data_IF_765168172620
#
_entry.id   IF_765168172620
#
_cell.length_a   1.000
_cell.length_b   1.000
_cell.length_c   1.000
_cell.angle_alpha   90.00
_cell.angle_beta   90.00
_cell.angle_gamma   90.00
#
_symmetry.space_group_name_H-M   'P 1'
#
loop_
_entity.id
_entity.type
_entity.pdbx_description
1 polymer ?
#
# COMPACT_ATOMS: atom_id res chain seq x y z
N UNK A 1 -42.06 17.34 -52.51
CA UNK A 1 -41.88 16.75 -53.88
C UNK A 1 -40.69 15.29 -53.04
N UNK A 2 -41.73 13.88 -53.64
CA UNK A 2 -41.34 13.06 -53.66
C UNK A 2 -40.05 12.43 -53.19
N UNK A 3 -40.20 11.76 -51.89
CA UNK A 3 -39.77 10.10 -52.10
C UNK A 3 -40.12 9.40 -53.19
N UNK A 4 -39.46 8.51 -53.69
CA UNK A 4 -39.45 6.85 -52.80
C UNK A 4 -37.93 6.66 -52.95
N UNK A 5 -37.24 5.05 -52.56
CA UNK A 5 -38.23 4.08 -51.56
C UNK A 5 -37.57 3.23 -52.79
N UNK A 6 -37.22 2.05 -51.59
CA UNK A 6 -37.43 0.55 -52.11
C UNK A 6 -36.57 -0.09 -50.61
N UNK A 7 -37.57 -1.15 -50.87
CA UNK A 7 -37.97 -1.80 -49.36
C UNK A 7 -37.06 -3.41 -49.22
N UNK A 8 -37.21 -4.08 -48.37
CA UNK A 8 -36.40 -5.24 -47.88
C UNK A 8 -37.20 -6.67 -48.53
N UNK A 9 -36.21 -7.63 -48.91
CA UNK A 9 -36.49 -8.88 -49.20
C UNK A 9 -36.61 -9.92 -48.44
N UNK A 10 -37.73 -10.84 -48.14
CA UNK A 10 -38.10 -12.10 -47.20
C UNK A 10 -37.05 -13.01 -47.41
N UNK A 11 -36.93 -13.43 -46.25
CA UNK A 11 -36.25 -15.45 -46.23
C UNK A 11 -36.88 -15.82 -47.19
N UNK A 12 -36.94 -17.81 -46.72
CA UNK A 12 -36.51 -18.47 -45.71
C UNK A 12 -35.39 -19.46 -46.61
N UNK A 13 -34.06 -20.20 -45.82
CA UNK A 13 -33.71 -21.26 -46.29
C UNK A 13 -33.41 -22.29 -45.41
N UNK A 14 -34.25 -23.59 -45.52
CA UNK A 14 -33.72 -24.49 -44.28
C UNK A 14 -32.47 -25.65 -45.22
N UNK A 15 -31.58 -25.83 -45.06
CA UNK A 15 -30.61 -27.14 -45.40
C UNK A 15 -30.32 -27.76 -44.43
N UNK A 16 -30.61 -28.95 -43.71
CA UNK A 16 -30.68 -30.30 -43.38
C UNK A 16 -29.10 -30.83 -43.83
N UNK A 17 -29.46 -31.85 -42.29
CA UNK A 17 -28.56 -32.61 -41.84
C UNK A 17 -27.91 -33.58 -42.76
N UNK A 18 -26.74 -34.61 -42.83
CA UNK A 18 -26.85 -35.57 -42.23
C UNK A 18 -25.62 -35.92 -41.37
N UNK A 19 -26.01 -37.15 -39.89
CA UNK A 19 -26.13 -38.10 -39.50
C UNK A 19 -25.30 -38.59 -40.76
N UNK A 20 -23.99 -39.70 -40.01
CA UNK A 20 -23.70 -40.69 -40.61
C UNK A 20 -23.79 -41.74 -39.57
N UNK A 21 -24.43 -42.62 -39.44
CA UNK A 21 -24.40 -44.22 -38.94
C UNK A 21 -23.69 -44.68 -39.64
N UNK A 22 -22.97 -45.93 -38.96
CA UNK A 22 -22.80 -47.23 -39.23
C UNK A 22 -21.98 -47.95 -38.40
N UNK A 23 -23.05 -48.81 -37.47
CA UNK A 23 -22.91 -50.02 -36.84
C UNK A 23 -22.00 -51.18 -37.93
N UNK A 24 -21.22 -52.11 -37.09
CA UNK A 24 -21.19 -53.41 -36.94
C UNK A 24 -20.75 -53.77 -36.03
N UNK A 25 -21.88 -54.77 -35.38
CA UNK A 25 -22.19 -56.15 -34.22
C UNK A 25 -22.07 -57.25 -35.55
N UNK A 26 -21.19 -58.21 -35.00
CA UNK A 26 -22.04 -59.77 -35.55
C UNK A 26 -21.00 -60.67 -34.40
N UNK A 27 -22.22 -61.45 -34.35
CA UNK A 27 -22.19 -62.11 -32.75
C UNK A 27 -21.81 -63.82 -33.20
N UNK A 28 -21.19 -64.69 -32.14
CA UNK A 28 -21.52 -65.84 -32.24
C UNK A 28 -21.53 -66.16 -30.59
N UNK A 29 -23.02 -66.94 -29.85
CA UNK A 29 -22.90 -67.85 -29.14
C UNK A 29 -23.50 -69.10 -29.47
N UNK A 30 -22.10 -69.66 -28.87
CA UNK A 30 -23.11 -71.56 -29.26
C UNK A 30 -22.96 -71.84 -27.32
N UNK A 31 -23.95 -72.02 -26.67
CA UNK A 31 -24.03 -73.18 -25.46
C UNK A 31 -24.08 -74.26 -25.81
N UNK A 32 -22.99 -75.31 -24.91
CA UNK A 32 -23.46 -76.54 -24.14
C UNK A 32 -23.13 -77.72 -24.76
N UNK A 33 -22.81 -78.37 -23.94
CA UNK A 33 -22.38 -80.08 -23.59
C UNK A 33 -21.76 -80.56 -22.48
N UNK A 34 -21.83 -81.24 -21.65
CA UNK A 34 -21.47 -81.49 -20.70
C UNK A 34 -21.73 -83.15 -20.81
N UNK A 35 -20.45 -83.65 -20.29
CA UNK A 35 -19.87 -85.45 -19.78
C UNK A 35 -19.04 -86.13 -20.44
N UNK A 36 -17.88 -86.18 -19.29
CA UNK A 36 -17.87 -87.49 -18.70
C UNK A 36 -16.46 -87.36 -18.43
N UNK A 37 -16.16 -87.73 -16.88
CA UNK A 37 -14.57 -88.18 -16.13
C UNK A 37 -14.32 -89.21 -16.82
N UNK A 38 -12.96 -89.18 -17.20
CA UNK A 38 -11.59 -90.37 -16.61
C UNK A 38 -10.99 -89.84 -16.00
N UNK A 39 -10.42 -89.81 -14.69
CA UNK A 39 -8.79 -89.61 -14.31
C UNK A 39 -8.08 -90.70 -14.74
N UNK A 40 -6.81 -90.25 -15.25
CA UNK A 40 -5.43 -90.88 -14.98
C UNK A 40 -4.54 -89.69 -14.99
N UNK A 41 -3.88 -89.84 -13.82
CA UNK A 41 -2.92 -89.27 -13.69
C UNK A 41 -1.53 -89.06 -14.06
N UNK A 42 -1.62 -87.86 -14.69
CA UNK A 42 -0.02 -86.97 -14.98
C UNK A 42 0.34 -85.92 -14.73
N UNK A 43 1.42 -85.61 -13.70
CA UNK A 43 1.77 -84.26 -14.18
C UNK A 43 1.42 -82.92 -14.61
N UNK A 44 0.93 -81.88 -13.55
CA UNK A 44 0.47 -80.50 -14.87
C UNK A 44 1.97 -80.14 -14.87
N UNK A 45 2.80 -80.31 -16.43
CA UNK A 45 3.73 -79.04 -16.72
C UNK A 45 2.26 -77.58 -17.02
N UNK A 46 2.77 -76.94 -15.70
CA UNK A 46 2.03 -75.49 -15.70
C UNK A 46 2.74 -75.22 -16.73
N UNK A 47 2.41 -74.98 -17.64
CA UNK A 47 2.95 -73.64 -19.17
C UNK A 47 2.48 -72.60 -17.56
N UNK A 48 3.67 -71.77 -17.52
CA UNK A 48 3.85 -70.98 -17.08
C UNK A 48 3.55 -69.67 -18.00
N UNK A 49 2.13 -69.32 -18.19
CA UNK A 49 2.01 -68.00 -19.57
C UNK A 49 2.82 -66.89 -18.79
N UNK A 50 4.12 -67.12 -19.35
CA UNK A 50 4.91 -65.59 -19.06
C UNK A 50 3.93 -64.39 -19.77
N UNK A 51 3.27 -63.71 -18.39
CA UNK A 51 2.60 -62.46 -18.87
C UNK A 51 3.58 -61.46 -19.50
N UNK A 52 4.00 -61.60 -20.83
CA UNK A 52 4.90 -60.72 -21.40
C UNK A 52 4.33 -59.42 -21.60
N UNK A 53 3.58 -58.96 -20.44
CA UNK A 53 3.40 -57.31 -20.82
C UNK A 53 4.58 -56.94 -20.19
N UNK A 54 5.43 -57.53 -18.76
CA UNK A 54 6.38 -56.99 -18.29
C UNK A 54 7.63 -56.16 -19.33
N UNK A 55 7.32 -56.89 -20.56
CA UNK A 55 8.80 -56.69 -21.75
C UNK A 55 8.23 -55.48 -22.45
N UNK A 56 7.41 -54.57 -22.68
CA UNK A 56 6.66 -53.34 -22.94
C UNK A 56 6.81 -52.43 -22.70
N UNK A 57 7.64 -51.34 -22.89
CA UNK A 57 7.93 -49.84 -22.91
C UNK A 57 6.33 -49.65 -21.73
N UNK A 58 6.70 -49.12 -20.80
CA UNK A 58 5.52 -48.16 -20.40
C UNK A 58 5.73 -46.82 -19.77
N UNK A 59 5.13 -45.59 -19.42
CA UNK A 59 5.29 -44.69 -18.82
C UNK A 59 5.48 -44.95 -17.47
N UNK A 60 6.32 -44.96 -16.65
CA UNK A 60 6.40 -44.97 -15.10
C UNK A 60 5.43 -44.02 -14.52
N UNK A 61 5.37 -42.68 -14.93
CA UNK A 61 4.55 -41.79 -14.01
C UNK A 61 3.81 -40.98 -14.95
N UNK A 62 3.13 -40.27 -14.63
CA UNK A 62 2.52 -39.05 -15.56
C UNK A 62 3.19 -38.13 -15.50
N UNK A 63 3.37 -37.48 -16.96
CA UNK A 63 4.22 -36.41 -17.15
C UNK A 63 3.54 -35.64 -16.35
N UNK A 64 3.89 -34.55 -15.30
CA UNK A 64 3.72 -33.45 -14.82
C UNK A 64 3.49 -32.14 -15.55
N UNK A 65 2.37 -31.32 -15.12
CA UNK A 65 2.10 -29.92 -15.37
C UNK A 65 3.06 -29.53 -14.71
N UNK A 66 3.64 -28.07 -15.34
CA UNK A 66 4.99 -27.40 -15.01
C UNK A 66 4.13 -25.97 -15.05
N UNK A 67 4.29 -25.40 -14.16
CA UNK A 67 4.28 -23.53 -14.03
C UNK A 67 5.43 -23.39 -13.91
N UNK A 68 5.55 -22.22 -14.95
CA UNK A 68 7.04 -21.48 -15.08
C UNK A 68 7.11 -19.65 -15.04
N UNK A 69 7.49 -19.23 -14.53
CA UNK A 69 7.50 -17.26 -14.98
C UNK A 69 8.59 -17.23 -15.77
N UNK A 70 7.84 -16.58 -17.08
CA UNK A 70 8.96 -16.20 -18.16
C UNK A 70 9.98 -15.94 -17.58
N UNK A 71 11.14 -16.03 -18.77
CA UNK A 71 12.17 -15.73 -18.34
C UNK A 71 13.00 -16.96 -17.73
N UNK A 72 12.58 -17.87 -16.81
CA UNK A 72 13.44 -19.29 -15.75
C UNK A 72 12.92 -20.35 -17.04
N UNK A 73 14.00 -21.43 -16.83
CA UNK A 73 14.22 -22.47 -17.27
C UNK A 73 13.02 -23.51 -16.80
N UNK A 74 12.46 -24.19 -18.11
CA UNK A 74 11.05 -25.19 -17.83
C UNK A 74 11.93 -26.68 -17.74
N UNK A 75 11.75 -27.59 -17.13
CA UNK A 75 11.79 -28.99 -17.31
C UNK A 75 10.62 -30.12 -17.33
N UNK A 76 10.22 -30.75 -18.60
CA UNK A 76 9.69 -31.90 -18.38
C UNK A 76 10.19 -33.07 -18.12
N UNK A 77 9.82 -33.91 -17.57
CA UNK A 77 10.88 -35.37 -17.14
C UNK A 77 9.53 -36.43 -17.77
N UNK A 78 9.96 -37.14 -18.60
CA UNK A 78 9.20 -38.40 -19.09
C UNK A 78 10.20 -39.64 -18.70
N UNK A 79 9.45 -40.41 -17.94
CA UNK A 79 9.91 -42.42 -17.69
C UNK A 79 9.44 -43.11 -18.05
N UNK A 80 10.61 -43.48 -18.79
CA UNK A 80 9.80 -44.86 -19.33
C UNK A 80 10.38 -46.24 -19.26
N UNK A 81 9.86 -46.90 -18.45
CA UNK A 81 10.02 -48.88 -18.10
C UNK A 81 10.45 -49.35 -19.43
N UNK A 82 11.36 -50.81 -19.15
CA UNK A 82 11.69 -51.23 -20.45
C UNK A 82 11.67 -50.80 -21.92
N UNK A 83 12.37 -49.23 -21.84
CA UNK A 83 12.41 -49.08 -23.25
C UNK A 83 13.11 -50.20 -24.19
N UNK A 84 13.46 -50.55 -24.04
CA UNK A 84 14.48 -51.53 -24.74
C UNK A 84 15.16 -51.09 -26.31
N UNK A 85 14.42 -51.77 -27.17
CA UNK A 85 15.26 -51.17 -28.49
C UNK A 85 14.19 -49.57 -29.11
N UNK A 86 13.24 -49.82 -28.12
CA UNK A 86 12.13 -48.35 -28.52
C UNK A 86 12.82 -46.89 -28.14
N UNK A 87 12.49 -45.82 -29.23
CA UNK A 87 12.78 -44.63 -29.23
C UNK A 87 11.71 -43.58 -28.62
N UNK A 88 12.40 -42.85 -27.84
CA UNK A 88 11.52 -41.87 -27.03
C UNK A 88 11.63 -40.45 -27.66
N UNK A 89 10.31 -39.87 -28.05
CA UNK A 89 10.26 -38.32 -28.82
C UNK A 89 9.13 -37.88 -28.07
N UNK A 90 10.24 -36.59 -28.12
CA UNK A 90 9.35 -35.25 -27.74
C UNK A 90 8.72 -34.13 -28.73
N UNK A 91 7.39 -34.08 -28.23
CA UNK A 91 6.63 -33.13 -29.58
C UNK A 91 6.07 -32.36 -29.11
N UNK A 92 5.73 -31.25 -29.65
CA UNK A 92 4.64 -29.95 -29.40
C UNK A 92 3.57 -30.53 -30.10
N UNK A 93 2.18 -30.14 -29.02
CA UNK A 93 1.32 -30.75 -29.30
C UNK A 93 0.21 -30.41 -30.25
N UNK A 94 0.38 -28.57 -30.24
CA UNK A 94 -0.64 -27.32 -31.11
C UNK A 94 0.26 -27.53 -32.56
N UNK A 95 1.42 -27.56 -32.66
CA UNK A 95 2.50 -27.32 -34.01
C UNK A 95 2.83 -28.57 -34.55
N UNK A 96 2.47 -29.92 -33.84
CA UNK A 96 3.10 -31.17 -34.39
C UNK A 96 4.37 -31.34 -34.00
N UNK A 97 5.07 -30.21 -34.35
CA UNK A 97 6.94 -30.59 -33.83
C UNK A 97 7.23 -31.26 -33.49
N UNK A 98 8.10 -32.01 -33.84
CA UNK A 98 8.89 -33.06 -33.20
C UNK A 98 10.51 -32.22 -32.88
N UNK A 99 11.02 -32.29 -31.45
CA UNK A 99 11.09 -31.20 -30.46
C UNK A 99 13.05 -32.12 -30.52
N UNK A 100 12.53 -33.49 -30.41
CA UNK A 100 14.24 -34.36 -30.24
C UNK A 100 13.11 -36.19 -30.58
N UNK A 101 14.19 -36.68 -31.49
CA UNK A 101 14.02 -38.20 -31.06
C UNK A 101 15.11 -38.51 -30.69
N UNK A 102 15.18 -39.70 -29.40
CA UNK A 102 15.75 -40.13 -29.05
C UNK A 102 16.87 -39.74 -27.78
N UNK A 103 18.22 -39.61 -28.80
CA UNK A 103 19.49 -38.92 -28.17
C UNK A 103 19.91 -37.51 -29.15
N UNK A 104 18.87 -37.18 -30.23
CA UNK A 104 18.96 -35.93 -31.36
C UNK A 104 18.09 -34.90 -30.59
N UNK A 105 18.43 -33.62 -31.00
CA UNK A 105 17.22 -32.52 -30.93
C UNK A 105 17.24 -32.15 -32.32
N UNK A 106 16.03 -32.20 -33.13
CA UNK A 106 15.61 -32.28 -34.07
C UNK A 106 15.15 -30.63 -34.70
N UNK A 107 14.49 -29.84 -33.49
CA UNK A 107 14.20 -28.40 -33.51
C UNK A 107 15.46 -27.56 -33.59
N UNK A 108 14.87 -26.47 -34.48
CA UNK A 108 16.01 -25.27 -34.88
C UNK A 108 16.22 -24.28 -33.10
N UNK A 109 15.25 -24.32 -32.55
CA UNK A 109 14.77 -23.43 -31.36
C UNK A 109 16.33 -23.97 -30.64
N UNK A 110 17.48 -22.72 -30.49
CA UNK A 110 18.18 -23.21 -29.79
C UNK A 110 18.01 -23.28 -28.15
N UNK A 111 16.78 -23.02 -27.26
CA UNK A 111 16.61 -23.11 -25.90
C UNK A 111 16.19 -24.62 -25.74
N UNK A 112 15.72 -25.12 -27.08
CA UNK A 112 15.32 -26.52 -26.07
C UNK A 112 16.36 -27.34 -25.97
N UNK A 113 16.78 -28.29 -25.46
CA UNK A 113 17.99 -28.91 -25.03
C UNK A 113 17.48 -30.63 -23.93
N UNK A 114 17.88 -31.50 -24.70
CA UNK A 114 17.40 -33.07 -23.92
C UNK A 114 18.41 -33.08 -23.04
N UNK A 115 18.62 -33.81 -21.61
CA UNK A 115 19.05 -34.85 -21.28
C UNK A 115 18.74 -35.80 -20.68
N UNK A 116 19.03 -37.44 -20.80
CA UNK A 116 18.92 -38.20 -20.74
C UNK A 116 19.69 -39.39 -19.78
N UNK A 117 18.98 -39.89 -19.26
CA UNK A 117 19.99 -41.59 -18.74
C UNK A 117 19.57 -42.02 -19.65
N UNK A 118 20.69 -43.43 -19.81
CA UNK A 118 20.77 -43.67 -21.38
C UNK A 118 19.53 -45.18 -21.10
N UNK A 119 18.51 -45.47 -20.43
CA UNK A 119 17.90 -46.73 -20.23
C UNK A 119 16.46 -46.20 -19.82
N UNK A 120 15.56 -45.01 -19.15
CA UNK A 120 14.63 -44.45 -17.91
C UNK A 120 14.15 -43.08 -18.45
N UNK A 121 15.20 -42.38 -18.41
CA UNK A 121 14.50 -40.90 -18.15
C UNK A 121 14.87 -39.92 -19.59
N UNK A 122 13.86 -39.41 -19.82
CA UNK A 122 14.16 -38.42 -20.80
C UNK A 122 13.93 -36.73 -20.31
N UNK A 123 14.63 -36.11 -20.33
CA UNK A 123 14.25 -34.64 -19.48
C UNK A 123 14.21 -33.45 -20.87
N UNK A 124 13.23 -32.90 -21.45
CA UNK A 124 12.81 -32.02 -21.98
C UNK A 124 13.53 -30.55 -21.31
N UNK A 125 14.42 -29.86 -21.62
CA UNK A 125 15.23 -28.64 -21.52
C UNK A 125 14.50 -27.31 -22.05
N UNK A 126 13.77 -26.55 -21.58
CA UNK A 126 13.44 -25.49 -22.01
C UNK A 126 13.85 -24.10 -21.42
N UNK A 127 14.94 -23.61 -22.24
CA UNK A 127 15.91 -22.69 -21.43
C UNK A 127 14.59 -21.14 -21.85
N UNK A 128 14.78 -20.27 -20.67
CA UNK A 128 14.45 -19.15 -21.39
C UNK A 128 12.96 -18.67 -21.56
N UNK A 129 12.00 -19.73 -20.88
CA UNK A 129 11.01 -19.87 -20.97
C UNK A 129 9.79 -18.66 -21.94
N UNK A 130 9.06 -18.11 -22.99
CA UNK A 130 8.46 -17.34 -23.18
C UNK A 130 7.01 -17.73 -23.20
N UNK A 131 6.42 -16.19 -23.21
CA UNK A 131 4.55 -16.91 -23.18
C UNK A 131 4.38 -17.97 -24.67
N UNK A 132 4.77 -17.82 -25.46
CA UNK A 132 4.47 -18.70 -26.65
C UNK A 132 4.86 -20.07 -26.43
N UNK A 133 6.03 -20.51 -25.27
CA UNK A 133 5.82 -21.49 -24.96
C UNK A 133 4.82 -22.88 -24.73
N UNK A 134 3.83 -21.95 -24.02
CA UNK A 134 2.91 -22.24 -23.32
C UNK A 134 2.12 -23.32 -24.04
N UNK A 135 1.84 -24.41 -23.18
CA UNK A 135 0.68 -25.52 -24.23
C UNK A 135 1.13 -27.07 -23.89
N UNK A 136 0.74 -27.73 -24.67
CA UNK A 136 0.78 -29.40 -24.42
C UNK A 136 1.92 -29.63 -24.89
N UNK A 137 3.10 -30.65 -24.74
CA UNK A 137 4.70 -31.41 -24.85
C UNK A 137 3.96 -32.56 -24.33
N UNK A 138 3.90 -33.47 -25.55
CA UNK A 138 3.93 -35.34 -25.63
C UNK A 138 5.58 -35.80 -25.36
N UNK A 139 5.18 -36.62 -24.43
CA UNK A 139 6.66 -37.95 -25.16
C UNK A 139 5.75 -39.26 -25.52
N UNK A 140 6.17 -39.67 -26.61
CA UNK A 140 5.91 -40.40 -27.47
C UNK A 140 7.16 -41.75 -27.81
N UNK A 141 6.55 -42.89 -27.38
CA UNK A 141 7.62 -43.94 -27.53
C UNK A 141 6.63 -44.54 -28.86
N UNK A 142 7.67 -45.18 -29.82
CA UNK A 142 7.35 -45.54 -31.27
C UNK A 142 7.23 -47.07 -31.31
N UNK A 143 5.94 -47.57 -29.77
CA UNK A 143 5.15 -48.87 -29.76
C UNK A 143 4.62 -49.12 -30.96
N UNK A 144 4.02 -49.95 -31.21
CA UNK A 144 2.54 -50.34 -32.24
C UNK A 144 1.39 -51.15 -31.06
N UNK A 145 0.47 -50.42 -31.11
CA UNK A 145 0.60 -48.80 -31.30
C UNK A 145 0.80 -48.46 -30.47
N UNK A 146 1.33 -46.93 -31.06
CA UNK A 146 2.28 -45.96 -30.65
C UNK A 146 1.63 -45.56 -29.44
N UNK A 147 2.73 -45.47 -28.11
CA UNK A 147 2.32 -45.11 -26.70
C UNK A 147 2.63 -43.77 -26.29
N UNK A 148 1.95 -42.97 -25.81
CA UNK A 148 2.35 -41.40 -25.39
C UNK A 148 1.92 -41.22 -24.40
N UNK A 149 2.02 -39.73 -23.65
CA UNK A 149 1.62 -39.34 -22.58
C UNK A 149 2.02 -37.89 -22.48
N UNK A 150 1.45 -36.67 -21.77
CA UNK A 150 1.42 -34.96 -22.30
C UNK A 150 1.30 -34.59 -20.97
N UNK A 151 2.26 -33.67 -20.72
CA UNK A 151 2.70 -32.73 -20.16
C UNK A 151 2.01 -31.28 -20.39
N UNK A 152 1.22 -30.90 -19.34
CA UNK A 152 1.12 -29.25 -20.02
C UNK A 152 2.08 -28.05 -19.02
N UNK A 153 3.05 -27.12 -19.88
CA UNK A 153 3.41 -25.86 -19.86
C UNK A 153 3.13 -24.89 -19.48
N UNK A 154 2.50 -23.89 -18.31
CA UNK A 154 1.67 -22.87 -17.58
C UNK A 154 3.09 -22.13 -17.93
N UNK A 155 2.83 -21.12 -18.45
CA UNK A 155 4.02 -19.63 -18.16
C UNK A 155 3.00 -18.85 -17.69
N UNK A 156 3.71 -18.29 -16.81
CA UNK A 156 3.05 -17.11 -16.31
C UNK A 156 4.03 -15.92 -15.91
N UNK A 157 3.11 -14.74 -16.29
CA UNK A 157 3.79 -13.80 -16.00
C UNK A 157 4.07 -12.50 -14.69
N UNK A 158 4.79 -12.13 -14.01
CA UNK A 158 4.37 -11.43 -12.99
C UNK A 158 3.74 -9.69 -13.13
N UNK A 159 3.13 -9.58 -13.03
CA UNK A 159 2.54 -8.18 -12.91
C UNK A 159 3.51 -6.60 -12.75
N UNK A 160 3.18 -6.25 -14.24
CA UNK A 160 3.70 -4.90 -14.38
C UNK A 160 3.08 -3.52 -14.67
N UNK A 161 3.04 -2.67 -14.21
CA UNK A 161 2.41 -1.30 -14.12
C UNK A 161 2.56 -0.90 -15.86
N UNK A 162 1.63 -0.34 -16.25
CA UNK A 162 1.75 0.22 -17.86
C UNK A 162 1.65 2.07 -17.74
N UNK A 163 3.02 2.55 -17.38
CA UNK A 163 2.72 3.90 -17.00
C UNK A 163 2.30 4.80 -17.64
N UNK A 164 2.29 4.66 -19.29
CA UNK A 164 1.73 5.43 -19.85
C UNK A 164 0.36 5.07 -19.81
N UNK A 165 -0.37 4.91 -19.38
CA UNK A 165 -1.74 4.56 -18.66
C UNK A 165 -2.59 4.47 -17.40
N UNK A 166 -1.41 5.19 -16.26
CA UNK A 166 -1.05 5.15 -15.03
C UNK A 166 -1.33 6.75 -14.58
N UNK A 167 -2.14 7.05 -13.76
CA UNK A 167 -1.80 8.47 -13.28
C UNK A 167 -0.58 8.57 -12.56
N UNK A 168 0.38 10.18 -12.60
CA UNK A 168 1.20 10.28 -12.23
C UNK A 168 0.59 11.49 -11.00
N UNK A 169 1.48 11.84 -10.19
CA UNK A 169 1.07 13.12 -9.30
C UNK A 169 0.43 14.10 -10.14
N UNK A 170 -0.73 14.80 -9.34
CA UNK A 170 -2.04 15.22 -10.04
C UNK A 170 -1.89 16.74 -8.68
N UNK A 171 -1.99 17.58 -9.29
CA UNK A 171 -2.70 18.70 -8.61
C UNK A 171 -3.64 19.34 -8.99
N UNK A 172 -4.80 19.28 -7.80
CA UNK A 172 -6.37 19.79 -8.40
C UNK A 172 -6.64 20.91 -7.72
N UNK A 173 -8.23 21.39 -7.90
CA UNK A 173 -8.27 22.14 -6.34
C UNK A 173 -9.55 21.73 -6.12
N UNK A 174 -9.52 22.21 -4.25
CA UNK A 174 -10.60 22.01 -3.30
C UNK A 174 -11.84 21.97 -3.80
N UNK A 175 -12.82 21.39 -3.57
CA UNK A 175 -14.41 20.82 -4.05
C UNK A 175 -14.39 19.94 -5.58
N UNK A 176 -12.56 20.06 -6.85
CA UNK A 176 -12.88 19.58 -7.46
C UNK A 176 -13.23 17.63 -7.29
N UNK A 177 -13.44 16.89 -8.38
CA UNK A 177 -13.71 15.62 -8.50
C UNK A 177 -12.41 15.20 -9.44
N UNK A 178 -11.66 13.85 -8.90
CA UNK A 178 -10.68 12.84 -9.16
C UNK A 178 -10.68 11.80 -9.68
N UNK A 179 -10.38 11.39 -10.75
CA UNK A 179 -10.41 10.02 -11.36
C UNK A 179 -8.69 9.37 -11.07
N UNK A 180 -7.80 8.26 -10.53
CA UNK A 180 -6.66 8.23 -10.21
C UNK A 180 -6.96 6.50 -11.13
N UNK A 181 -6.00 6.64 -12.34
CA UNK A 181 -6.03 5.06 -12.73
C UNK A 181 -4.70 4.39 -12.50
N UNK A 182 -5.13 3.09 -12.72
CA UNK A 182 -3.81 2.60 -12.52
C UNK A 182 -4.30 0.84 -13.45
N UNK A 183 -2.92 0.68 -14.36
CA UNK A 183 -2.99 -0.36 -15.65
C UNK A 183 -2.27 -1.10 -14.69
N UNK A 184 -2.43 -2.43 -15.25
CA UNK A 184 -1.39 -3.39 -15.20
C UNK A 184 -1.54 -4.77 -15.98
N UNK A 185 -0.41 -4.98 -16.54
CA UNK A 185 -0.30 -6.17 -17.34
C UNK A 185 0.38 -7.22 -16.58
N UNK A 186 0.24 -8.39 -16.77
CA UNK A 186 0.61 -10.08 -16.70
C UNK A 186 -0.07 -11.22 -16.84
N UNK A 187 0.36 -12.14 -16.48
CA UNK A 187 -0.42 -13.63 -16.19
C UNK A 187 -0.41 -14.29 -15.42
N UNK A 188 -1.46 -15.06 -14.48
CA UNK A 188 -2.47 -14.07 -14.86
C UNK A 188 -2.97 -12.83 -14.79
N UNK A 189 -4.34 -12.11 -15.56
CA UNK A 189 -4.58 -10.59 -15.45
C UNK A 189 -4.34 -10.49 -13.72
N UNK A 190 -3.49 -9.11 -13.90
CA UNK A 190 -3.42 -8.20 -12.56
C UNK A 190 -4.91 -7.83 -12.21
N UNK A 191 -4.93 -8.36 -10.54
CA UNK A 191 -5.93 -7.73 -9.80
C UNK A 191 -5.32 -6.23 -9.02
N UNK A 192 -6.06 -5.44 -9.18
CA UNK A 192 -5.32 -3.39 -9.29
C UNK A 192 -6.18 -3.39 -7.20
N UNK A 193 -6.22 -2.41 -6.95
CA UNK A 193 -6.32 -1.97 -5.65
C UNK A 193 -5.41 -0.88 -5.01
N UNK A 194 -6.06 0.16 -4.70
CA UNK A 194 -5.75 1.34 -4.08
C UNK A 194 -5.40 1.45 -2.70
N UNK A 195 -4.56 2.02 -1.97
CA UNK A 195 -4.72 2.31 -0.67
C UNK A 195 -3.73 3.67 -0.32
N UNK A 196 -3.67 4.33 0.64
CA UNK A 196 -3.06 5.43 1.04
C UNK A 196 -1.72 4.46 1.87
N UNK A 197 -0.30 5.66 1.56
CA UNK A 197 0.77 5.22 1.83
C UNK A 197 0.95 5.83 3.71
N UNK A 198 0.14 6.70 3.55
CA UNK A 198 0.18 7.03 4.80
C UNK A 198 -0.63 6.02 6.04
N UNK A 199 -1.47 5.04 5.63
CA UNK A 199 -2.36 4.02 6.21
C UNK A 199 -3.83 4.63 6.70
N UNK A 200 -4.07 6.07 6.46
CA UNK A 200 -5.58 6.69 6.44
C UNK A 200 -6.29 6.14 5.75
N UNK A 201 -7.75 6.40 6.10
CA UNK A 201 -8.85 5.77 5.28
C UNK A 201 -8.82 6.43 4.16
N UNK A 202 -9.53 6.03 2.91
CA UNK A 202 -9.55 6.66 1.61
C UNK A 202 -11.29 7.14 2.20
N UNK A 203 -11.54 8.30 1.57
CA UNK A 203 -13.23 8.56 2.07
C UNK A 203 -13.37 7.72 0.27
N UNK A 204 -14.32 6.88 0.36
CA UNK A 204 -14.72 6.54 -0.83
C UNK A 204 -16.47 6.32 -0.95
N UNK A 205 -17.12 6.88 -1.77
CA UNK A 205 -18.36 7.00 -1.83
C UNK A 205 -18.87 7.22 -0.45
N UNK A 206 -18.41 8.17 0.60
CA UNK A 206 -19.01 9.09 1.58
C UNK A 206 -18.66 7.89 2.95
N UNK A 207 -17.99 6.59 2.71
CA UNK A 207 -17.66 5.81 3.82
C UNK A 207 -15.94 5.51 3.83
N UNK A 208 -15.92 5.54 5.16
CA UNK A 208 -13.61 5.71 5.11
C UNK A 208 -13.86 4.12 4.90
N UNK A 209 -12.99 3.70 3.84
CA UNK A 209 -12.32 2.39 3.23
C UNK A 209 -11.06 2.22 3.63
N UNK A 210 -10.05 1.36 4.25
CA UNK A 210 -8.65 1.08 3.77
C UNK A 210 -8.09 1.14 2.72
N UNK A 211 -8.60 0.03 1.47
CA UNK A 211 -8.29 -0.21 0.79
C UNK A 211 -9.64 -0.02 -0.37
N UNK A 212 -8.99 0.37 -1.68
CA UNK A 212 -10.30 0.40 -2.71
C UNK A 212 -9.69 -0.56 -3.96
N UNK A 213 -10.88 -1.31 -4.28
CA UNK A 213 -10.70 -2.31 -5.26
C UNK A 213 -10.93 -1.37 -7.03
N UNK A 214 -9.95 -2.00 -7.67
CA UNK A 214 -10.31 -1.42 -9.21
C UNK A 214 -8.53 -0.87 -9.55
N UNK A 215 -8.81 -0.90 -11.04
CA UNK A 215 -7.99 0.14 -11.43
C UNK A 215 -8.22 1.57 -11.37
N UNK A 216 -9.39 1.56 -10.90
CA UNK A 216 -9.89 3.47 -10.76
C UNK A 216 -10.10 3.79 -9.74
N UNK A 217 -9.69 4.94 -8.87
CA UNK A 217 -10.11 5.41 -7.86
C UNK A 217 -10.62 6.78 -8.07
N UNK A 218 -12.13 6.61 -8.00
CA UNK A 218 -13.19 8.00 -7.65
C UNK A 218 -13.18 8.75 -6.92
N UNK A 219 -12.29 9.92 -6.75
CA UNK A 219 -12.93 10.74 -5.41
C UNK A 219 -13.57 12.27 -5.66
N UNK A 220 -14.61 12.01 -5.04
CA UNK A 220 -15.55 13.49 -5.57
C UNK A 220 -15.51 14.53 -4.22
N UNK A 221 -15.88 15.41 -4.86
CA UNK A 221 -15.28 17.17 -3.67
C UNK A 221 -13.86 16.82 -3.17
N UNK A 222 -13.20 16.66 -3.62
CA UNK A 222 -11.68 16.69 -3.05
C UNK A 222 -11.73 17.90 -1.93
N UNK A 223 -11.42 17.47 -0.76
CA UNK A 223 -10.61 18.42 0.45
C UNK A 223 -9.55 18.22 0.38
N UNK A 224 -8.52 19.36 1.13
CA UNK A 224 -7.25 18.96 1.65
C UNK A 224 -6.89 17.84 2.32
N UNK A 225 -8.04 17.04 3.41
CA UNK A 225 -8.00 15.91 3.74
C UNK A 225 -7.09 15.11 3.16
N UNK A 226 -7.86 14.61 1.85
CA UNK A 226 -7.29 14.00 0.67
C UNK A 226 -5.71 14.11 0.31
N UNK A 227 -5.86 15.19 0.50
CA UNK A 227 -4.46 15.28 0.24
C UNK A 227 -3.14 14.00 0.59
N UNK A 228 -2.22 13.58 -0.15
CA UNK A 228 -1.62 12.56 0.32
C UNK A 228 -0.85 11.63 -0.63
N UNK A 229 -0.14 10.61 -0.62
CA UNK A 229 0.10 9.55 -1.58
C UNK A 229 -0.54 8.73 -1.47
N UNK A 230 -1.07 8.03 -2.65
CA UNK A 230 -1.97 6.76 -2.91
C UNK A 230 -1.05 5.96 -3.87
N UNK A 231 -1.38 4.44 -3.82
CA UNK A 231 -0.67 3.60 -3.95
C UNK A 231 -1.37 2.71 -4.52
N UNK A 232 -1.25 2.43 -5.84
CA UNK A 232 -1.67 1.36 -6.42
C UNK A 232 -0.93 0.04 -6.78
N UNK A 233 -1.46 -1.22 -6.16
CA UNK A 233 -1.06 -2.17 -6.01
C UNK A 233 -1.79 -3.17 -7.10
N UNK A 234 -0.37 -4.01 -7.91
CA UNK A 234 -0.99 -5.08 -9.20
C UNK A 234 -0.09 -6.10 -8.51
N UNK A 235 -1.50 -7.19 -8.17
CA UNK A 235 -1.11 -8.79 -8.28
C UNK A 235 -1.55 -9.95 -8.89
N UNK A 236 -0.87 -10.47 -9.37
CA UNK A 236 -1.81 -11.50 -9.88
C UNK A 236 -1.65 -13.30 -8.98
N UNK A 237 -0.69 -13.30 -8.13
CA UNK A 237 -0.47 -14.19 -7.16
C UNK A 237 0.69 -14.93 -7.95
N UNK A 238 1.57 -14.26 -8.82
CA UNK A 238 3.01 -14.52 -9.17
C UNK A 238 3.85 -13.22 -8.92
N UNK A 239 4.75 -13.68 -7.72
CA UNK A 239 5.61 -12.82 -7.02
C UNK A 239 6.69 -11.83 -8.12
N UNK A 240 6.94 -11.21 -8.19
CA UNK A 240 6.81 -9.85 -7.19
C UNK A 240 5.23 -9.20 -7.04
N UNK A 241 4.78 -8.94 -6.49
CA UNK A 241 3.66 -8.08 -6.39
C UNK A 241 4.39 -6.69 -6.81
N UNK A 242 3.74 -5.59 -7.31
CA UNK A 242 4.40 -4.67 -7.64
C UNK A 242 3.46 -3.01 -7.71
N UNK A 243 3.54 -1.78 -7.43
CA UNK A 243 2.83 -0.80 -6.72
C UNK A 243 3.64 0.60 -7.04
N UNK A 244 2.80 1.21 -8.09
CA UNK A 244 2.96 2.30 -8.19
C UNK A 244 2.61 3.62 -7.07
N UNK A 245 3.40 4.94 -6.83
CA UNK A 245 3.03 5.91 -5.76
C UNK A 245 2.48 7.54 -6.74
N UNK A 246 1.75 7.57 -6.46
CA UNK A 246 0.59 8.90 -6.74
C UNK A 246 0.42 9.80 -6.19
N UNK A 247 1.06 11.20 -6.01
CA UNK A 247 0.54 11.83 -5.16
C UNK A 247 -0.76 12.97 -5.62
N UNK A 248 -1.43 12.88 -4.51
CA UNK A 248 -2.96 14.47 -5.17
C UNK A 248 -2.22 15.39 -4.05
N UNK A 249 -2.27 16.64 -4.90
CA UNK A 249 -2.17 17.40 -4.37
C UNK A 249 -3.28 18.56 -4.36
N UNK A 250 -3.88 19.35 -3.21
CA UNK A 250 -4.91 20.10 -3.36
C UNK A 250 -4.85 21.64 -3.25
N UNK A 251 -5.44 22.32 -3.53
CA UNK A 251 -4.73 23.29 -4.16
C UNK A 251 -6.60 24.17 -3.41
N UNK A 252 -6.03 24.95 -2.42
CA UNK A 252 -7.21 25.99 -1.60
C UNK A 252 -6.49 27.11 -0.95
N UNK A 253 -6.99 28.39 -0.41
CA UNK A 253 -7.05 29.40 -0.11
C UNK A 253 -6.52 29.21 0.88
N UNK A 254 -5.62 30.33 2.10
CA UNK A 254 -4.72 30.33 2.72
C UNK A 254 -6.10 29.90 4.05
N UNK A 255 -6.04 29.52 5.16
CA UNK A 255 -6.52 29.67 6.37
C UNK A 255 -5.90 29.60 7.29
N UNK A 256 -6.25 30.66 8.68
CA UNK A 256 -5.47 30.90 9.67
C UNK A 256 -6.23 30.57 11.03
N UNK A 257 -5.42 30.23 11.92
CA UNK A 257 -6.24 29.33 13.45
C UNK A 257 -4.85 30.04 14.22
N UNK A 258 -5.98 30.79 15.14
CA UNK A 258 -5.08 31.41 15.95
C UNK A 258 -5.14 30.95 17.83
N UNK A 259 -4.43 30.25 18.16
CA UNK A 259 -4.49 29.62 19.48
C UNK A 259 -5.32 31.05 20.67
N UNK A 260 -4.81 31.98 20.97
CA UNK A 260 -4.83 33.03 21.60
C UNK A 260 -5.14 33.93 21.23
N UNK A 261 -6.43 34.96 20.52
CA UNK A 261 -6.76 36.28 19.96
C UNK A 261 -6.70 37.46 21.11
N UNK A 262 -6.41 37.04 22.02
CA UNK A 262 -6.37 38.43 23.18
C UNK A 262 -4.83 37.92 24.55
N UNK A 263 -3.96 38.63 24.41
CA UNK A 263 -3.08 38.53 25.30
C UNK A 263 -3.00 39.38 26.48
N UNK A 264 -2.40 39.15 27.33
CA UNK A 264 -2.40 40.63 28.65
C UNK A 264 -0.50 40.65 28.62
N UNK A 265 -0.28 41.62 29.14
CA UNK A 265 1.29 41.63 29.23
C UNK A 265 1.31 43.12 29.94
N UNK A 266 2.32 43.08 30.91
CA UNK A 266 2.70 43.75 31.61
C UNK A 266 3.70 44.51 30.90
N UNK A 267 4.18 46.16 31.38
CA UNK A 267 4.81 47.16 30.90
C UNK A 267 6.66 46.27 30.99
N UNK A 268 7.15 46.27 30.18
CA UNK A 268 8.56 46.03 30.50
C UNK A 268 8.60 44.52 29.63
N UNK A 269 7.44 43.83 30.20
CA UNK A 269 6.99 42.29 29.90
C UNK A 269 7.70 41.82 27.96
N UNK A 270 8.35 40.54 28.03
CA UNK A 270 8.23 40.07 26.43
C UNK A 270 7.30 39.51 25.83
N UNK A 271 6.55 39.50 24.98
CA UNK A 271 5.07 38.72 24.28
C UNK A 271 5.62 38.07 23.25
N UNK A 272 4.56 36.76 23.56
CA UNK A 272 4.67 36.31 21.78
C UNK A 272 3.71 36.07 21.05
N UNK A 273 2.98 36.70 20.57
CA UNK A 273 1.60 36.20 19.54
C UNK A 273 2.22 35.23 18.32
N UNK A 274 0.88 34.05 18.03
CA UNK A 274 1.34 32.94 17.25
C UNK A 274 0.02 32.87 16.37
N UNK A 275 -0.07 32.63 15.35
CA UNK A 275 -0.78 31.94 14.49
C UNK A 275 -0.61 30.75 13.45
N UNK A 276 -1.14 29.93 13.04
CA UNK A 276 -0.80 29.16 12.70
C UNK A 276 -1.46 29.31 10.79
N UNK A 277 -0.89 28.34 9.91
CA UNK A 277 -1.46 28.75 8.71
C UNK A 277 -1.60 27.59 7.43
N UNK A 278 -2.45 27.33 7.16
CA UNK A 278 -3.04 25.81 6.30
C UNK A 278 -2.51 26.63 4.48
N UNK A 279 -1.95 26.69 3.81
CA UNK A 279 -2.59 26.89 2.54
C UNK A 279 -1.94 26.04 1.08
N UNK A 280 -2.06 25.73 0.47
CA UNK A 280 -1.51 25.17 -0.77
C UNK A 280 -2.22 25.75 -2.00
N UNK A 281 -1.23 26.34 -2.97
CA UNK A 281 -0.05 26.31 -2.78
C UNK A 281 0.81 27.49 -1.79
N UNK A 282 1.89 26.92 -1.30
CA UNK A 282 2.56 27.78 -0.12
C UNK A 282 1.81 29.39 0.01
N UNK A 283 2.11 29.81 0.94
CA UNK A 283 1.83 31.23 1.24
C UNK A 283 2.76 31.94 1.54
N UNK A 284 2.77 32.97 1.27
CA UNK A 284 3.58 33.94 1.98
C UNK A 284 2.78 34.59 3.09
N UNK A 285 3.64 35.12 4.08
CA UNK A 285 3.35 35.17 5.64
C UNK A 285 3.88 35.96 6.43
N UNK A 286 3.20 37.25 7.02
CA UNK A 286 3.77 38.59 7.08
C UNK A 286 3.07 38.74 8.66
N UNK A 287 3.07 39.74 9.69
CA UNK A 287 2.70 40.22 10.63
C UNK A 287 2.58 42.10 10.00
N UNK A 288 1.42 42.65 10.32
CA UNK A 288 1.15 43.83 10.15
C UNK A 288 0.52 44.24 11.54
N UNK A 289 0.53 45.68 11.83
CA UNK A 289 -0.40 46.38 12.87
C UNK A 289 -1.87 46.75 12.45
N UNK A 290 -2.57 46.76 13.27
CA UNK A 290 -3.78 47.64 12.48
C UNK A 290 -4.05 48.36 11.35
N UNK A 291 -2.93 49.22 11.34
CA UNK A 291 -2.67 50.25 10.50
C UNK A 291 -2.39 49.75 9.27
N UNK A 292 -1.96 48.77 8.92
CA UNK A 292 -1.61 47.80 8.10
C UNK A 292 0.14 48.34 7.81
N UNK A 293 1.11 48.73 8.74
CA UNK A 293 2.26 48.62 8.57
C UNK A 293 2.52 47.27 8.75
N UNK A 294 3.84 47.02 7.76
CA UNK A 294 4.45 45.72 8.12
C UNK A 294 5.57 45.58 9.11
N UNK A 295 5.26 44.23 9.90
CA UNK A 295 5.97 44.09 11.09
C UNK A 295 7.61 43.28 10.38
N UNK A 296 8.73 43.57 10.67
CA UNK A 296 9.82 42.96 10.01
C UNK A 296 10.63 42.83 11.38
N UNK A 297 11.41 41.57 11.09
CA UNK A 297 12.53 41.08 12.19
C UNK A 297 14.00 42.15 12.37
N UNK A 298 14.11 42.45 13.71
CA UNK A 298 15.32 43.56 13.21
C UNK A 298 14.66 45.22 12.99
N UNK A 299 13.32 45.24 12.58
CA UNK A 299 13.40 46.55 12.17
C UNK A 299 12.69 47.68 13.39
N UNK A 300 12.59 48.87 12.89
CA UNK A 300 12.37 50.14 14.03
C UNK A 300 10.73 49.45 14.19
N UNK A 301 10.21 50.18 14.99
CA UNK A 301 9.13 50.14 15.38
C UNK A 301 7.92 50.75 14.75
N UNK A 302 6.53 50.66 14.39
CA UNK A 302 5.84 51.11 13.43
C UNK A 302 5.42 52.73 14.32
N UNK A 303 5.97 53.30 14.49
CA UNK A 303 5.63 54.94 14.78
C UNK A 303 7.19 55.30 15.98
N UNK A 304 7.97 55.72 15.73
CA UNK A 304 8.33 56.81 16.56
C UNK A 304 9.92 56.39 17.64
N UNK A 305 10.39 55.27 17.41
CA UNK A 305 11.10 54.98 18.16
C UNK A 305 12.05 54.72 17.30
N UNK A 306 13.80 54.89 17.78
CA UNK A 306 14.72 54.00 17.30
C UNK A 306 15.47 52.86 17.70
N UNK A 307 15.90 52.60 16.62
CA UNK A 307 16.42 50.91 16.20
C UNK A 307 17.07 50.10 17.40
N UNK A 308 16.83 48.94 17.75
CA UNK A 308 16.46 48.36 17.19
C UNK A 308 16.41 46.72 17.82
N UNK A 309 15.83 45.78 17.44
CA UNK A 309 15.48 43.93 17.88
C UNK A 309 14.42 44.31 18.61
N UNK A 310 13.58 44.82 18.61
CA UNK A 310 11.77 45.10 19.65
C UNK A 310 10.93 44.27 18.60
N UNK A 311 10.74 43.57 17.36
CA UNK A 311 10.18 43.11 17.00
C UNK A 311 10.95 41.92 16.34
N UNK A 312 10.79 41.09 16.62
CA UNK A 312 11.05 39.28 16.25
C UNK A 312 9.89 38.44 15.44
N UNK A 313 9.99 38.05 14.16
CA UNK A 313 9.17 37.46 13.48
C UNK A 313 9.65 36.47 13.03
N UNK A 314 9.26 35.18 13.50
CA UNK A 314 9.69 33.55 13.24
C UNK A 314 9.00 33.26 12.69
N UNK A 315 9.02 32.31 11.20
CA UNK A 315 8.12 31.11 10.86
C UNK A 315 8.72 29.89 10.41
N UNK A 316 8.07 29.11 11.07
CA UNK A 316 8.38 27.59 10.82
C UNK A 316 8.11 27.20 9.70
N UNK A 317 8.00 26.32 9.01
CA UNK A 317 7.34 25.38 7.57
C UNK A 317 7.72 23.91 7.83
N UNK A 318 6.08 23.37 7.92
CA UNK A 318 6.41 22.25 7.79
C UNK A 318 5.28 21.53 7.05
N UNK A 319 5.60 22.14 5.22
CA UNK A 319 4.91 22.00 4.12
C UNK A 319 3.81 22.72 3.80
N UNK A 320 3.11 22.28 3.79
CA UNK A 320 1.32 22.92 3.73
C UNK A 320 1.14 23.62 5.02
N UNK A 321 1.54 23.10 6.14
CA UNK A 321 1.16 24.03 7.48
C UNK A 321 2.32 24.88 7.23
N UNK A 322 2.33 25.91 7.95
CA UNK A 322 3.22 26.87 9.02
C UNK A 322 2.99 27.78 10.14
N UNK A 323 3.81 27.83 10.69
CA UNK A 323 3.76 28.33 12.45
C UNK A 323 4.33 30.01 12.42
N UNK A 324 3.60 30.57 12.98
CA UNK A 324 4.02 31.87 12.59
C UNK A 324 4.31 32.86 14.06
N UNK A 325 5.47 33.25 14.54
CA UNK A 325 5.54 33.36 16.13
C UNK A 325 6.35 35.02 16.14
N UNK A 326 5.23 36.16 16.46
CA UNK A 326 6.17 37.22 16.47
C UNK A 326 6.04 38.03 18.19
N UNK A 327 7.27 37.84 17.95
CA UNK A 327 7.91 38.45 19.79
C UNK A 327 8.36 39.97 19.96
N UNK A 328 7.75 40.50 20.68
CA UNK A 328 7.75 42.08 21.02
C UNK A 328 8.55 41.69 22.43
N UNK A 329 9.54 42.49 22.36
CA UNK A 329 10.41 42.51 23.83
C UNK A 329 10.12 44.00 24.67
N UNK A 330 10.13 44.05 25.82
CA UNK A 330 9.91 45.06 26.38
C UNK A 330 8.87 45.92 26.25
N UNK A 331 7.93 45.46 26.10
CA UNK A 331 6.81 46.00 25.64
C UNK A 331 6.09 47.11 26.28
N UNK A 332 5.76 48.21 25.89
CA UNK A 332 5.70 49.66 25.98
C UNK A 332 4.30 50.28 25.94
N UNK A 333 3.89 51.16 26.22
CA UNK A 333 2.46 51.67 26.28
C UNK A 333 1.55 51.72 24.59
N UNK A 334 2.72 51.93 23.56
CA UNK A 334 2.57 51.95 22.21
C UNK A 334 2.46 50.82 21.48
N UNK A 335 2.85 49.82 22.15
CA UNK A 335 2.94 48.42 21.45
C UNK A 335 0.98 47.95 21.95
N UNK A 336 0.20 48.23 22.69
CA UNK A 336 -0.55 47.72 22.74
C UNK A 336 -1.53 48.11 21.90
N UNK A 337 -2.50 47.22 21.30
CA UNK A 337 -3.43 47.35 20.27
C UNK A 337 -3.63 46.31 19.12
N UNK A 338 -3.96 46.25 18.42
CA UNK A 338 -4.29 44.89 17.60
C UNK A 338 -3.11 44.26 16.45
N UNK A 339 -2.63 43.50 16.43
CA UNK A 339 -2.04 42.80 15.50
C UNK A 339 -2.50 41.77 14.70
N UNK A 340 -2.07 41.98 13.40
CA UNK A 340 -2.80 41.17 12.11
C UNK A 340 -1.62 40.36 11.79
N UNK A 341 -2.16 39.04 11.33
CA UNK A 341 -0.89 37.79 10.76
C UNK A 341 -1.94 37.57 9.68
N UNK A 342 -0.93 38.15 8.66
CA UNK A 342 -1.52 38.15 7.16
C UNK A 342 -1.21 36.76 6.55
N UNK A 343 -2.09 35.59 5.77
CA UNK A 343 -1.28 34.65 4.86
C UNK A 343 -1.93 34.73 3.67
N UNK A 344 -1.13 35.14 2.16
CA UNK A 344 -1.75 34.64 1.12
C UNK A 344 -0.91 34.23 0.31
N UNK A 345 -1.41 33.53 -0.77
CA UNK A 345 -1.42 32.64 -1.96
C UNK A 345 -2.25 32.76 -3.42
N UNK A 346 -2.16 32.36 -4.17
CA UNK A 346 -2.44 32.32 -5.59
C UNK A 346 -3.73 32.31 -5.37
N UNK A 347 -4.85 32.07 -4.45
CA UNK A 347 -5.69 31.74 -4.39
C UNK A 347 -6.91 32.48 -3.33
N UNK A 348 -6.59 33.33 -2.82
CA UNK A 348 -6.83 34.42 -1.98
C UNK A 348 -5.90 34.68 -0.57
N UNK A 349 -6.45 35.42 0.06
CA UNK A 349 -5.54 36.45 1.25
C UNK A 349 -6.73 35.86 2.58
N UNK A 350 -5.79 35.76 3.51
CA UNK A 350 -6.90 35.89 5.04
C UNK A 350 -6.01 36.45 6.07
N UNK A 351 -6.79 37.08 6.49
CA UNK A 351 -5.84 37.78 7.99
C UNK A 351 -6.77 37.10 9.28
N UNK A 352 -5.64 37.60 10.45
CA UNK A 352 -6.10 36.88 11.88
C UNK A 352 -5.90 38.24 12.89
N UNK A 353 -6.61 38.74 13.79
CA UNK A 353 -6.53 39.35 14.40
C UNK A 353 -6.39 39.38 15.79
N UNK A 354 -4.98 39.82 16.29
CA UNK A 354 -4.64 39.15 18.25
C UNK A 354 -4.79 40.95 18.94
N UNK A 355 -4.98 40.45 19.54
CA UNK A 355 -5.42 42.05 20.65
C UNK A 355 -3.74 41.95 21.55
N UNK A 356 -3.52 42.45 22.33
CA UNK A 356 -2.43 42.92 22.97
C UNK A 356 -3.09 44.19 23.94
N UNK A 357 -3.53 43.26 25.45
CA UNK A 357 -3.71 44.47 26.44
C UNK A 357 -2.92 44.88 27.48
N UNK A 358 -2.90 45.45 28.01
CA UNK A 358 -1.86 46.10 29.48
C UNK A 358 -3.05 45.34 30.21
N UNK A 359 -2.23 44.26 31.29
CA UNK A 359 -2.56 43.97 32.73
C UNK A 359 -2.30 45.15 33.67
N UNK A 360 -3.30 45.35 34.44
CA UNK A 360 -3.32 46.69 35.22
C UNK A 360 -2.22 46.07 36.19
N UNK A 361 -1.67 46.98 37.09
CA UNK A 361 -0.49 46.48 38.02
C UNK A 361 -2.13 46.73 39.26
N UNK A 362 -1.59 45.63 40.06
CA UNK A 362 -2.51 45.26 41.42
C UNK A 362 -2.17 46.48 42.23
N UNK A 363 -3.69 47.27 42.84
CA UNK A 363 -3.89 48.33 43.35
C UNK A 363 -2.84 48.02 44.68
N UNK A 364 -1.92 49.52 44.33
CA UNK A 364 -0.82 49.52 45.85
C UNK A 364 -1.50 50.07 46.73
N UNK A 365 -1.83 49.10 47.72
CA UNK A 365 -2.25 49.71 48.91
C UNK A 365 -1.59 50.56 49.98
N UNK A 366 -1.96 51.95 49.90
CA UNK A 366 -1.33 53.50 50.21
C UNK A 366 -0.82 52.68 52.40
N UNK A 367 0.30 52.86 52.00
CA UNK A 367 1.36 52.89 53.11
C UNK A 367 0.69 53.22 54.33
N UNK A 368 0.40 53.04 55.49
CA UNK A 368 -0.37 54.02 56.54
C UNK A 368 0.58 54.33 57.20
N UNK A 369 0.43 55.66 57.08
CA UNK A 369 1.11 56.98 58.40
C UNK A 369 0.93 56.56 59.51
N UNK A 370 2.65 56.35 60.03
CA UNK A 370 2.82 55.58 61.16
C UNK A 370 2.10 56.78 62.06
N UNK A 371 0.67 57.42 63.24
CA UNK A 371 0.79 57.92 64.06
C UNK A 371 1.75 57.51 64.76
N UNK A 372 2.17 58.30 65.94
CA UNK A 372 3.07 58.24 66.99
C UNK A 372 1.99 57.53 68.07
N UNK A 373 2.84 56.34 69.06
CA UNK A 373 1.73 55.66 69.81
C UNK A 373 1.97 56.14 71.30
N UNK A 374 0.69 57.01 71.43
CA UNK A 374 0.15 56.93 73.01
C UNK A 374 -0.24 55.91 73.95
N UNK A 375 0.30 55.47 75.30
CA UNK A 375 0.34 54.79 76.17
C UNK A 375 -0.46 55.06 76.86
N UNK A 376 -1.23 54.20 76.76
CA UNK A 376 -2.43 53.78 78.24
C UNK A 376 -2.46 52.77 78.52
N UNK A 377 -2.89 52.84 79.85
CA UNK A 377 -2.57 51.42 80.97
C UNK A 377 -4.17 51.30 81.45
N UNK A 378 -4.33 49.58 81.31
CA UNK A 378 -5.80 49.30 82.48
C UNK A 378 -6.54 47.74 81.92
N UNK A 379 -5.91 46.63 82.31
CA UNK A 379 -6.50 45.93 83.56
C UNK A 379 -7.79 45.36 83.02
N UNK A 380 -7.88 44.60 82.61
CA UNK A 380 -8.45 42.86 83.47
C UNK A 380 -9.41 42.58 83.58
N UNK A 381 -10.75 42.13 82.90
CA UNK A 381 -11.30 40.74 84.16
C UNK A 381 -12.17 40.09 82.59
N UNK A 382 -12.02 38.46 82.84
CA UNK A 382 -12.64 37.70 81.86
C UNK A 382 -13.82 37.08 82.85
N UNK A 383 -14.93 36.68 82.28
CA UNK A 383 -16.08 36.24 82.97
C UNK A 383 -17.01 35.81 81.92
N UNK A 384 -16.91 34.17 81.73
CA UNK A 384 -18.30 32.99 81.55
C UNK A 384 -19.13 33.48 80.28
N UNK A 385 -19.67 32.91 79.71
CA UNK A 385 -21.09 32.57 79.12
C UNK A 385 -21.07 31.12 78.80
N UNK A 386 -22.04 30.49 79.64
CA UNK A 386 -22.93 29.53 79.71
C UNK A 386 -24.01 29.38 78.93
N UNK A 387 -23.73 28.39 78.07
CA UNK A 387 -24.99 27.42 77.44
C UNK A 387 -26.69 28.19 77.63
N UNK A 388 -27.32 27.38 76.37
CA UNK A 388 -28.57 27.01 76.42
C UNK A 388 -28.46 26.86 74.69
N UNK A 389 -27.91 25.37 74.31
CA UNK A 389 -29.17 24.74 73.48
C UNK A 389 -30.09 24.77 72.45
N UNK A 390 -29.55 24.70 71.45
CA UNK A 390 -30.16 23.16 71.01
C UNK A 390 -31.55 23.12 70.67
N UNK A 391 -31.87 22.89 68.86
CA UNK A 391 -32.14 21.60 68.58
C UNK A 391 -31.81 21.60 67.11
N UNK A 392 -31.03 20.74 66.60
CA UNK A 392 -31.28 19.30 65.97
C UNK A 392 -32.24 19.16 64.74
N UNK A 393 -31.70 18.73 63.85
CA UNK A 393 -31.51 17.50 63.16
C UNK A 393 -31.22 17.63 61.86
N UNK A 394 -30.08 16.44 61.65
CA UNK A 394 -29.49 15.70 61.58
C UNK A 394 -28.66 15.21 60.64
N UNK A 395 -27.53 15.21 60.52
CA UNK A 395 -26.53 13.68 60.11
C UNK A 395 -26.80 13.53 59.10
N UNK A 396 -25.15 12.99 58.35
CA UNK A 396 -24.21 12.54 59.00
C UNK A 396 -23.12 12.44 58.19
N UNK A 397 -21.59 12.67 57.73
CA UNK A 397 -20.60 12.39 58.60
C UNK A 397 -19.84 11.33 57.60
N UNK A 398 -18.57 11.10 57.59
CA UNK A 398 -17.07 11.34 58.03
C UNK A 398 -16.49 10.30 57.13
N UNK A 399 -15.53 11.20 56.40
CA UNK A 399 -14.16 11.05 56.63
C UNK A 399 -13.52 9.41 56.56
N UNK A 400 -12.49 8.78 55.65
CA UNK A 400 -11.46 9.37 55.68
C UNK A 400 -10.44 8.87 54.83
N UNK A 401 -9.31 9.12 54.46
CA UNK A 401 -7.97 7.99 54.89
C UNK A 401 -6.99 7.66 53.80
N UNK A 402 -6.10 7.69 53.16
CA UNK A 402 -5.09 7.01 53.47
C UNK A 402 -4.63 6.20 52.59
N UNK A 403 -3.57 6.13 51.10
CA UNK A 403 -2.30 5.95 50.90
C UNK A 403 -1.99 4.37 50.62
N UNK A 404 -0.87 4.65 49.47
CA UNK A 404 -0.41 3.56 48.83
C UNK A 404 -0.04 3.55 47.63
N UNK A 405 1.16 3.51 46.84
CA UNK A 405 1.85 2.90 47.06
C UNK A 405 3.49 3.20 46.58
N UNK A 406 4.69 3.36 46.76
CA UNK A 406 5.65 3.36 45.55
C UNK A 406 6.29 1.87 45.33
N UNK A 407 6.54 1.58 44.02
CA UNK A 407 7.11 0.17 43.59
C UNK A 407 7.44 0.74 42.37
N UNK A 408 8.86 0.40 42.10
CA UNK A 408 9.53 0.51 40.75
C UNK A 408 9.99 -0.57 40.00
N UNK A 409 9.26 -0.72 38.48
CA UNK A 409 10.27 -1.82 37.64
C UNK A 409 10.63 -1.60 36.47
N UNK A 410 11.80 -1.29 36.36
CA UNK A 410 12.75 -0.81 35.03
C UNK A 410 13.12 -1.91 34.36
N UNK A 411 12.54 -1.82 33.05
CA UNK A 411 13.42 -2.49 31.77
C UNK A 411 12.86 -1.86 30.51
N UNK A 412 13.97 -1.70 30.36
CA UNK A 412 14.07 -0.96 28.39
C UNK A 412 15.06 -0.82 27.88
N UNK A 413 15.81 -2.10 27.44
CA UNK A 413 17.51 -2.01 27.31
C UNK A 413 17.41 -1.55 26.02
N UNK A 414 18.15 -0.37 25.70
CA UNK A 414 18.43 -0.36 24.58
C UNK A 414 20.16 -0.63 23.73
N UNK A 415 19.14 -1.22 22.53
CA UNK A 415 20.18 -2.21 21.56
C UNK A 415 21.25 -0.81 20.77
N UNK A 416 22.21 -1.48 20.81
CA UNK A 416 23.31 -0.38 20.30
C UNK A 416 23.31 -0.20 18.42
N UNK A 417 22.89 0.83 18.05
CA UNK A 417 23.97 1.31 16.76
C UNK A 417 25.27 0.37 15.72
N UNK A 418 24.50 -0.09 14.77
CA UNK A 418 25.73 -0.80 13.91
C UNK A 418 25.77 0.21 13.02
N UNK A 419 27.36 0.91 13.42
CA UNK A 419 28.25 1.44 12.36
C UNK A 419 28.12 0.74 11.06
N UNK A 420 27.56 1.04 10.08
CA UNK A 420 27.85 0.18 8.71
C UNK A 420 28.98 0.87 8.65
N UNK A 421 30.46 0.40 7.87
CA UNK A 421 31.23 0.98 7.50
C UNK A 421 31.21 0.81 6.08
N UNK A 422 31.49 2.07 5.38
CA UNK A 422 31.58 1.63 3.39
C UNK A 422 32.67 0.99 3.72
N UNK A 423 32.99 0.13 2.15
CA UNK A 423 33.88 -0.59 1.79
C UNK A 423 35.20 0.47 1.08
N UNK A 424 36.13 0.56 1.55
CA UNK A 424 37.34 1.13 0.59
C UNK A 424 37.60 0.82 -0.52
N UNK A 425 37.59 2.02 -1.18
CA UNK A 425 37.83 1.57 -2.70
C UNK A 425 39.53 1.36 -2.91
N UNK A 426 39.59 0.26 -3.05
CA UNK A 426 41.37 -0.20 -3.83
C UNK A 426 41.31 0.83 -5.29
N UNK A 427 42.21 1.69 -5.42
CA UNK A 427 42.53 1.64 -6.65
C UNK A 427 43.26 0.69 -6.82
N UNK A 428 43.31 0.81 -8.48
CA UNK A 428 43.81 0.14 -9.31
C UNK A 428 44.77 1.15 -10.10
N UNK A 429 45.95 0.83 -10.16
CA UNK A 429 47.09 0.73 -11.12
C UNK A 429 47.34 0.88 -12.31
N UNK A 430 47.13 2.35 -12.76
CA UNK A 430 48.07 2.18 -14.66
C UNK A 430 48.71 1.29 -14.72
N UNK A 431 49.20 0.66 -15.56
CA UNK A 431 50.67 0.38 -15.82
C UNK A 431 50.91 1.38 -17.45
N UNK A 432 51.94 2.09 -17.19
CA UNK A 432 52.93 2.48 -18.37
C UNK A 432 53.21 1.80 -19.45
N UNK A 433 52.76 1.36 -20.51
CA UNK A 433 53.33 1.42 -21.82
C UNK A 433 52.67 1.67 -23.48
#
# INVERSE_FOLDING_TARGET
>A
MRRPGLAPATGPGAMRRPLLLLLVTLAAAVSGRRLRNTESNGIPKAVEEFNNESMFPKFAEPIPNVTVTVGRDALLACVVDNLQNYKVAWVRVDTQTILSIHHSIITQNPRISLTHNDARSWYLHIKDVHETDRGWYMCQVNTDPMRSRQGYLQVVVPPTIVDKDTSTDMVVRESSNVTLTCKAHGYPEPYVMWRREDGEDISYNGEPVTVVDGETLHITKVSRLHMGAYLCIASNSVPPSISKRVFLRVQFPPMLSIPNQLEGAYIGQDVKLACHTEAYPHSINYWTTERGDMIVSGGPPPVGSKAGNKYEAVSTDNGYNKYMLLKIRNVGPDDFGSYKCVAKNSLGETDGVIKLDEIPAPPTTPSSTILPKKKHRGRVKPLKMERGENSVLAADSYIDDTTLDESADDDYTLAPHVEVRDPVAQGSGAPDK
#
